data_IF_133519929303
#
_entry.id   IF_133519929303
#
_cell.length_a   1.000
_cell.length_b   1.000
_cell.length_c   1.000
_cell.angle_alpha   90.00
_cell.angle_beta   90.00
_cell.angle_gamma   90.00
#
_symmetry.space_group_name_H-M   'P 1'
#
loop_
_entity.id
_entity.type
_entity.pdbx_description
1 polymer ?
#
# COMPACT_ATOMS: atom_id res chain seq x y z
N UNK A 1 -16.58 11.63 16.66
CA UNK A 1 -15.54 12.42 15.91
C UNK A 1 -15.00 11.79 14.84
N UNK A 2 -15.07 12.85 13.74
CA UNK A 2 -14.74 12.54 12.44
C UNK A 2 -13.36 12.58 12.30
N UNK A 3 -12.61 11.31 11.84
CA UNK A 3 -11.32 11.21 11.30
C UNK A 3 -11.21 11.80 9.93
N UNK A 4 -10.49 13.14 10.08
CA UNK A 4 -9.54 13.81 9.12
C UNK A 4 -9.27 12.97 7.93
N UNK A 5 -10.17 12.67 7.35
CA UNK A 5 -9.65 12.32 5.66
C UNK A 5 -7.86 13.17 5.21
N UNK A 6 -7.39 12.74 5.21
CA UNK A 6 -6.02 13.72 4.80
C UNK A 6 -5.75 13.31 3.49
N UNK A 7 -6.71 14.36 2.29
CA UNK A 7 -6.01 14.17 0.98
C UNK A 7 -5.21 15.43 0.74
N UNK A 8 -4.02 14.55 0.22
CA UNK A 8 -2.44 15.12 0.99
C UNK A 8 -3.11 16.25 -0.48
N UNK A 9 -2.08 16.90 -0.91
CA UNK A 9 -1.62 17.90 -2.12
C UNK A 9 -0.41 16.70 -2.61
N UNK A 10 -0.29 16.36 -3.93
CA UNK A 10 0.65 15.77 -4.68
C UNK A 10 1.85 16.42 -4.32
N UNK A 11 2.89 15.46 -3.68
CA UNK A 11 4.38 15.74 -2.93
C UNK A 11 5.16 15.74 -4.64
N UNK A 12 6.33 16.17 -4.96
CA UNK A 12 6.66 16.18 -5.91
C UNK A 12 8.55 15.90 -5.46
N UNK A 13 8.24 14.85 -6.00
CA UNK A 13 9.79 14.63 -6.16
C UNK A 13 10.82 14.74 -7.55
N UNK A 14 10.91 15.94 -8.00
CA UNK A 14 11.33 16.33 -8.95
C UNK A 14 12.85 16.74 -9.48
N UNK A 15 13.44 15.38 -10.57
CA UNK A 15 14.83 15.36 -11.08
C UNK A 15 14.68 14.91 -12.35
N UNK A 16 13.82 14.21 -13.48
CA UNK A 16 13.63 13.62 -14.85
C UNK A 16 12.96 14.45 -15.51
N UNK A 17 13.58 14.15 -16.45
CA UNK A 17 13.40 14.53 -17.67
C UNK A 17 12.16 13.79 -18.73
N UNK A 18 11.03 13.77 -18.17
CA UNK A 18 10.24 12.80 -19.04
C UNK A 18 8.13 13.16 -18.49
N UNK A 19 7.64 12.43 -19.24
CA UNK A 19 6.26 12.46 -18.87
C UNK A 19 6.14 12.11 -17.69
N UNK A 20 6.00 12.58 -16.46
CA UNK A 20 5.78 12.10 -15.14
C UNK A 20 5.16 10.52 -14.59
N UNK A 21 5.36 9.95 -13.72
CA UNK A 21 4.83 9.19 -13.22
C UNK A 21 3.85 9.28 -12.19
N UNK A 22 2.55 9.00 -12.32
CA UNK A 22 1.59 9.38 -11.00
C UNK A 22 1.35 8.50 -9.94
N UNK A 23 1.61 8.31 -8.96
CA UNK A 23 1.46 7.14 -7.96
C UNK A 23 0.25 7.49 -6.98
N UNK A 24 -0.66 6.88 -6.97
CA UNK A 24 -1.73 7.31 -6.00
C UNK A 24 -1.31 5.92 -4.73
N UNK A 25 -1.34 6.32 -3.32
CA UNK A 25 -1.24 5.71 -1.78
C UNK A 25 -2.40 5.93 -1.63
N UNK A 26 -3.36 4.47 -1.70
CA UNK A 26 -4.35 4.47 -0.70
C UNK A 26 -4.65 3.51 0.56
N UNK A 27 -5.06 4.07 1.55
CA UNK A 27 -5.11 2.84 2.48
C UNK A 27 -5.11 3.59 3.80
N UNK A 28 -4.45 2.22 4.90
CA UNK A 28 -4.01 2.86 6.65
C UNK A 28 -3.20 3.76 6.58
N UNK A 29 -2.61 3.47 7.85
CA UNK A 29 -0.95 4.22 8.13
C UNK A 29 0.03 3.61 7.89
N UNK A 30 0.05 2.33 7.22
CA UNK A 30 0.81 1.52 6.75
C UNK A 30 1.38 2.15 5.46
N UNK A 31 0.37 3.43 4.40
CA UNK A 31 0.69 3.70 3.56
C UNK A 31 1.01 5.60 4.08
N UNK A 32 0.61 5.64 5.21
CA UNK A 32 0.25 7.52 5.31
C UNK A 32 1.79 7.51 5.66
N UNK A 33 2.11 9.35 5.36
CA UNK A 33 3.65 9.72 6.40
C UNK A 33 3.30 9.01 8.08
N UNK A 34 4.45 8.27 8.22
CA UNK A 34 4.84 8.34 9.84
C UNK A 34 5.08 9.59 11.02
N UNK A 35 4.51 9.24 11.99
CA UNK A 35 4.81 10.62 13.13
C UNK A 35 6.00 10.86 13.74
N UNK A 36 6.53 12.54 13.26
CA UNK A 36 7.38 13.20 13.29
C UNK A 36 8.34 13.07 12.25
N UNK A 37 8.03 12.31 10.77
CA UNK A 37 8.57 12.50 9.57
C UNK A 37 7.92 14.02 8.87
N UNK A 38 8.80 14.51 7.88
CA UNK A 38 8.63 15.62 7.16
C UNK A 38 7.20 14.97 6.29
N UNK A 39 6.31 15.62 6.82
CA UNK A 39 5.22 15.96 6.18
C UNK A 39 5.44 14.86 4.21
N UNK A 40 4.91 14.44 4.28
CA UNK A 40 5.22 13.93 2.84
C UNK A 40 5.41 12.62 2.45
N UNK A 41 6.28 11.65 3.10
CA UNK A 41 6.83 10.77 2.16
C UNK A 41 6.70 9.74 2.59
N UNK A 42 6.51 8.72 3.46
CA UNK A 42 5.62 7.33 3.72
C UNK A 42 5.98 6.51 2.73
N UNK A 43 5.39 5.66 2.56
CA UNK A 43 5.64 4.33 1.41
C UNK A 43 5.40 4.43 0.10
N UNK A 44 4.33 5.71 -0.44
CA UNK A 44 4.36 5.65 -1.69
C UNK A 44 5.48 6.91 -1.87
N UNK A 45 5.76 8.19 -1.14
CA UNK A 45 6.81 8.74 -1.72
C UNK A 45 8.05 8.11 -1.55
N UNK A 46 8.59 7.33 -0.78
CA UNK A 46 9.65 6.26 -0.96
C UNK A 46 9.60 5.43 -2.15
N UNK A 47 8.41 5.15 -2.75
CA UNK A 47 8.45 4.29 -3.52
C UNK A 47 8.72 5.66 -5.15
N UNK A 48 8.36 6.48 -4.82
CA UNK A 48 8.27 7.96 -6.52
C UNK A 48 9.64 8.25 -6.22
N UNK A 49 10.73 8.12 -5.02
CA UNK A 49 11.90 8.36 -5.32
C UNK A 49 12.52 7.33 -5.76
N UNK A 50 12.10 6.28 -5.49
CA UNK A 50 12.57 5.10 -6.07
C UNK A 50 12.97 4.16 -7.52
N UNK A 51 11.11 5.11 -7.78
CA UNK A 51 11.20 4.79 -9.19
C UNK A 51 11.91 5.69 -10.41
N UNK A 52 12.33 6.69 -9.84
CA UNK A 52 12.85 7.89 -11.24
C UNK A 52 13.99 7.21 -11.42
N UNK A 53 14.91 6.48 -10.82
CA UNK A 53 16.39 5.98 -11.63
C UNK A 53 15.98 4.46 -12.20
N UNK A 54 14.83 4.10 -11.90
CA UNK A 54 13.91 3.33 -12.59
C UNK A 54 13.11 2.98 -13.86
N UNK A 55 13.02 4.14 -14.19
CA UNK A 55 12.11 4.70 -15.27
C UNK A 55 12.88 5.96 -16.04
N UNK A 56 13.71 6.66 -15.57
CA UNK A 56 13.81 7.61 -16.12
C UNK A 56 13.18 9.02 -16.44
N UNK A 57 11.94 8.38 -16.03
CA UNK A 57 10.67 9.66 -15.63
C UNK A 57 10.51 10.51 -14.20
N UNK A 58 10.19 11.58 -14.37
CA UNK A 58 9.99 11.97 -13.01
C UNK A 58 8.23 11.11 -12.03
N UNK A 59 8.44 11.48 -10.98
CA UNK A 59 7.44 10.37 -10.32
C UNK A 59 6.66 11.84 -9.03
N UNK A 60 5.28 11.76 -9.20
CA UNK A 60 4.68 12.74 -8.63
C UNK A 60 3.72 11.57 -7.69
N UNK A 61 3.29 11.50 -6.28
CA UNK A 61 2.50 10.78 -5.59
C UNK A 61 1.52 11.65 -4.60
N UNK A 62 0.43 10.69 -4.35
CA UNK A 62 -0.80 11.38 -3.51
C UNK A 62 -1.05 10.38 -2.65
N UNK A 63 -0.87 10.37 -1.71
CA UNK A 63 -1.78 9.75 -0.66
C UNK A 63 -3.39 10.05 -0.18
N UNK A 64 -4.48 8.69 0.05
CA UNK A 64 -5.46 9.07 0.32
C UNK A 64 -5.65 7.55 1.78
N UNK A 65 -6.22 8.34 2.57
CA UNK A 65 -6.59 7.59 3.32
C UNK A 65 -6.85 7.67 5.02
N UNK A 66 -6.91 7.23 6.40
CA UNK A 66 -7.00 7.58 7.29
C UNK A 66 -6.42 6.01 8.34
N UNK A 67 -5.74 6.95 9.83
CA UNK A 67 -5.54 5.82 10.68
C UNK A 67 -6.57 5.15 11.12
N UNK A 68 -6.59 3.66 11.12
CA UNK A 68 -7.38 2.70 11.63
C UNK A 68 -8.68 2.02 10.59
N UNK A 69 -8.23 2.71 9.45
CA UNK A 69 -9.05 2.18 7.79
C UNK A 69 -9.08 0.96 7.59
N UNK A 70 -10.03 -0.15 7.56
CA UNK A 70 -10.61 -1.36 6.91
C UNK A 70 -10.35 -0.87 5.67
N UNK A 71 -10.23 -2.54 4.97
CA UNK A 71 -10.75 -2.69 3.72
C UNK A 71 -11.94 -2.31 2.67
N UNK A 72 -13.16 -1.92 3.97
CA UNK A 72 -14.35 -0.92 3.60
C UNK A 72 -14.24 0.46 3.51
N UNK A 73 -12.81 0.77 4.12
CA UNK A 73 -12.75 2.13 3.88
C UNK A 73 -12.28 2.42 3.54
N UNK A 74 -11.29 1.69 2.89
CA UNK A 74 -10.11 1.78 1.55
C UNK A 74 -10.98 1.82 0.35
N UNK A 75 -11.89 0.76 -0.15
CA UNK A 75 -12.90 0.75 -0.98
C UNK A 75 -13.20 1.98 -0.87
N UNK A 76 -14.22 2.63 0.40
CA UNK A 76 -14.93 4.21 0.06
C UNK A 76 -13.90 5.03 -0.51
N UNK A 77 -13.00 5.36 -0.38
CA UNK A 77 -11.62 6.08 -0.41
C UNK A 77 -11.89 6.11 -1.57
N UNK A 78 -11.09 5.22 -2.39
CA UNK A 78 -11.29 4.68 -4.03
C UNK A 78 -12.27 5.18 -4.57
N UNK A 79 -13.47 4.72 -4.16
CA UNK A 79 -14.83 5.38 -4.72
C UNK A 79 -14.98 6.39 -5.26
N UNK A 80 -14.39 7.53 -3.85
CA UNK A 80 -14.54 8.81 -4.03
C UNK A 80 -13.54 9.37 -5.18
N UNK A 81 -12.78 9.13 -5.71
CA UNK A 81 -12.16 9.34 -6.69
C UNK A 81 -12.78 8.94 -7.85
N UNK A 82 -12.94 10.47 -8.61
CA UNK A 82 -13.75 10.37 -9.63
C UNK A 82 -12.87 9.94 -10.94
N UNK A 83 -11.84 10.47 -10.97
CA UNK A 83 -10.85 9.71 -12.38
C UNK A 83 -9.49 9.33 -11.77
N UNK A 84 -9.01 8.45 -12.47
CA UNK A 84 -8.09 7.22 -11.46
C UNK A 84 -6.67 7.66 -12.98
N UNK A 85 -6.52 8.95 -13.28
CA UNK A 85 -5.63 8.88 -13.68
C UNK A 85 -4.02 8.96 -13.20
N UNK A 86 -3.52 7.65 -12.78
CA UNK A 86 -2.28 7.59 -12.57
C UNK A 86 -1.91 6.00 -13.09
N UNK A 87 -0.44 6.13 -12.86
CA UNK A 87 0.17 4.84 -13.61
C UNK A 87 0.38 3.73 -12.82
N UNK A 88 0.21 4.05 -11.60
CA UNK A 88 0.28 2.85 -9.91
C UNK A 88 -0.27 3.47 -8.70
N UNK A 89 -1.13 2.36 -8.66
CA UNK A 89 -1.77 2.41 -7.13
C UNK A 89 -1.14 1.25 -6.19
N UNK A 90 -0.70 2.28 -5.14
CA UNK A 90 -0.37 1.34 -3.99
C UNK A 90 -1.81 1.29 -2.95
N UNK A 91 -2.06 -0.24 -2.45
CA UNK A 91 -3.08 -0.22 -1.27
C UNK A 91 -2.30 -0.75 -0.08
N UNK A 92 -2.54 -0.38 1.10
CA UNK A 92 -1.94 -0.69 2.16
C UNK A 92 -3.27 -0.75 3.45
N UNK A 93 -3.71 -2.49 3.75
CA UNK A 93 -4.84 -2.68 4.56
C UNK A 93 -4.38 -3.95 4.99
N UNK A 94 -5.39 -4.28 6.11
CA UNK A 94 -6.03 -5.26 6.72
C UNK A 94 -5.59 -5.30 8.25
N UNK A 95 -4.09 -4.54 8.82
CA UNK A 95 -4.05 -4.69 9.93
C UNK A 95 -5.48 -4.37 10.94
N UNK A 96 -6.52 -3.22 10.68
CA UNK A 96 -7.13 -2.82 11.37
C UNK A 96 -8.48 -4.21 10.96
N UNK A 97 -8.68 -4.60 9.88
CA UNK A 97 -9.13 -5.95 9.60
C UNK A 97 -9.43 -7.18 10.53
N UNK A 98 -8.02 -8.03 10.50
CA UNK A 98 -7.84 -8.37 11.58
C UNK A 98 -7.75 -7.76 12.63
N UNK A 99 -7.88 -7.05 13.59
CA UNK A 99 -8.33 -6.69 14.64
C UNK A 99 -9.67 -6.76 14.83
N UNK A 100 -10.47 -5.98 13.83
CA UNK A 100 -11.75 -6.12 13.78
C UNK A 100 -12.80 -7.49 13.53
N UNK A 101 -11.85 -8.66 13.63
CA UNK A 101 -12.39 -9.98 13.19
C UNK A 101 -13.15 -9.91 11.83
N UNK A 102 -12.81 -9.14 10.93
CA UNK A 102 -13.19 -9.43 9.39
C UNK A 102 -13.29 -10.70 8.78
N UNK A 103 -14.09 -11.51 8.31
CA UNK A 103 -14.30 -12.63 8.20
C UNK A 103 -13.31 -12.85 6.81
N UNK A 104 -12.51 -13.67 6.91
CA UNK A 104 -11.79 -14.52 5.59
C UNK A 104 -12.57 -13.98 3.99
N UNK A 105 -14.11 -14.54 3.88
CA UNK A 105 -15.15 -14.28 2.57
C UNK A 105 -15.10 -12.74 2.50
N UNK A 106 -15.50 -11.95 3.69
CA UNK A 106 -15.59 -10.54 3.63
C UNK A 106 -14.23 -9.97 2.96
N UNK A 107 -13.06 -10.36 3.68
CA UNK A 107 -11.92 -9.93 3.31
C UNK A 107 -11.64 -10.11 2.04
N UNK A 108 -11.70 -11.29 1.26
CA UNK A 108 -11.77 -11.40 0.26
C UNK A 108 -12.36 -10.97 -1.14
N UNK A 109 -13.32 -10.94 -0.87
CA UNK A 109 -14.66 -9.55 -1.85
C UNK A 109 -14.07 -8.33 -1.80
N UNK A 110 -13.70 -7.68 -0.28
CA UNK A 110 -13.24 -6.69 -0.62
C UNK A 110 -12.01 -6.27 -1.13
N UNK A 111 -11.03 -7.41 -1.58
CA UNK A 111 -9.77 -6.91 -2.56
C UNK A 111 -10.38 -7.41 -3.94
N UNK A 112 -11.32 -8.21 -4.51
CA UNK A 112 -12.26 -8.18 -5.62
C UNK A 112 -12.42 -7.12 -5.70
N UNK A 113 -13.79 -6.61 -5.01
CA UNK A 113 -14.18 -5.06 -5.10
C UNK A 113 -12.95 -3.87 -5.85
N UNK A 114 -11.88 -4.15 -4.86
CA UNK A 114 -10.96 -2.79 -4.98
C UNK A 114 -10.30 -3.10 -6.52
N UNK A 115 -10.10 -4.47 -6.81
CA UNK A 115 -9.50 -4.60 -8.24
C UNK A 115 -10.34 -4.28 -9.27
N UNK A 116 -11.86 -4.50 -9.20
CA UNK A 116 -12.43 -4.29 -9.90
C UNK A 116 -13.24 -2.82 -10.32
N UNK A 117 -13.09 -2.04 -8.82
CA UNK A 117 -13.32 -0.77 -9.05
C UNK A 117 -12.24 0.27 -9.26
N UNK A 118 -10.93 -0.17 -9.72
CA UNK A 118 -9.77 0.31 -9.73
C UNK A 118 -9.65 0.67 -11.69
N UNK A 119 -10.02 -0.97 -11.76
CA UNK A 119 -10.42 -1.63 -13.12
C UNK A 119 -10.94 -0.54 -14.00
N UNK A 120 -12.16 -0.20 -13.69
CA UNK A 120 -13.17 0.63 -14.03
C UNK A 120 -12.96 1.86 -14.03
N UNK A 121 -11.69 2.20 -13.28
CA UNK A 121 -11.55 3.89 -12.90
C UNK A 121 -10.34 4.31 -13.78
N UNK A 122 -9.77 2.99 -14.54
CA UNK A 122 -8.46 3.16 -15.41
C UNK A 122 -7.45 2.05 -15.61
N UNK A 123 -6.50 2.27 -16.11
CA UNK A 123 -5.39 1.12 -16.79
C UNK A 123 -4.72 1.03 -15.21
N UNK A 124 -4.27 1.84 -14.21
CA UNK A 124 -3.50 1.58 -12.94
C UNK A 124 -3.02 0.17 -12.83
N UNK A 125 -1.52 -0.12 -12.96
CA UNK A 125 -1.17 -0.89 -11.76
C UNK A 125 -1.56 -0.82 -10.16
N UNK A 126 -1.63 -1.82 -9.67
CA UNK A 126 -1.89 -2.53 -8.64
C UNK A 126 -0.99 -3.04 -7.69
N UNK A 127 -0.09 -2.39 -6.66
CA UNK A 127 0.30 -3.13 -5.83
C UNK A 127 -0.31 -2.93 -4.34
N UNK A 128 -0.71 -4.21 -4.11
CA UNK A 128 -1.05 -4.44 -2.50
C UNK A 128 0.53 -4.43 -1.71
N UNK A 129 0.39 -4.13 -0.56
CA UNK A 129 1.42 -4.14 0.22
C UNK A 129 0.74 -5.37 1.58
N UNK A 130 1.79 -6.57 1.52
CA UNK A 130 1.51 -7.66 2.61
C UNK A 130 0.79 -6.83 3.77
N UNK A 131 0.26 -7.94 4.51
CA UNK A 131 0.28 -7.60 5.85
C UNK A 131 1.30 -7.94 6.74
N UNK A 132 1.78 -6.32 7.82
CA UNK A 132 2.57 -7.10 8.83
C UNK A 132 2.72 -8.16 9.42
N UNK A 133 3.83 -8.81 9.88
CA UNK A 133 3.75 -10.20 10.68
C UNK A 133 3.66 -9.61 12.19
N UNK A 134 1.92 -9.52 12.53
CA UNK A 134 1.40 -9.02 13.24
C UNK A 134 1.81 -9.70 14.72
N UNK A 135 2.25 -10.72 14.89
CA UNK A 135 2.79 -11.97 16.09
C UNK A 135 4.32 -10.61 16.16
N UNK A 136 4.37 -10.10 15.85
CA UNK A 136 5.84 -9.19 16.28
C UNK A 136 5.38 -7.87 16.71
N UNK A 137 4.28 -7.43 17.06
CA UNK A 137 3.74 -6.19 17.40
C UNK A 137 3.62 -6.35 18.98
N UNK A 138 4.70 -5.50 19.66
CA UNK A 138 4.82 -5.82 21.22
C UNK A 138 3.75 -5.00 22.12
N UNK A 139 3.09 -3.55 21.16
CA UNK A 139 1.97 -3.17 21.84
C UNK A 139 0.36 -3.74 22.35
N UNK A 140 0.60 -5.16 21.08
CA UNK A 140 -0.39 -6.16 21.67
C UNK A 140 0.03 -7.40 23.22
N UNK A 141 -0.96 -7.12 23.79
CA UNK A 141 -0.83 -7.90 24.95
C UNK A 141 -1.48 -9.85 24.35
N UNK A 142 -0.55 -10.54 25.10
CA UNK A 142 -0.81 -12.20 24.90
C UNK A 142 -2.36 -12.25 25.79
N UNK A 143 -2.84 -13.04 24.92
CA UNK A 143 -2.99 -14.04 24.05
C UNK A 143 -3.02 -13.23 22.50
N UNK A 144 -3.65 -12.10 22.63
CA UNK A 144 -4.45 -11.36 21.61
C UNK A 144 -3.52 -11.17 20.22
N UNK A 145 -1.99 -11.13 20.68
CA UNK A 145 -1.01 -11.09 19.85
C UNK A 145 -1.04 -12.13 18.70
N UNK A 146 -0.54 -13.32 19.69
CA UNK A 146 -0.95 -14.56 18.92
C UNK A 146 -2.18 -14.57 17.65
N UNK A 147 -2.75 -14.53 18.10
CA UNK A 147 -4.48 -14.45 17.34
C UNK A 147 -4.29 -14.18 16.48
N UNK A 148 -3.91 -12.23 16.63
CA UNK A 148 -3.61 -11.28 15.35
C UNK A 148 -2.56 -12.10 14.12
N UNK A 149 -1.91 -12.06 14.85
CA UNK A 149 -0.36 -12.96 13.85
C UNK A 149 -0.74 -13.87 13.03
N UNK A 150 -1.94 -14.85 13.98
CA UNK A 150 -2.26 -16.19 12.98
C UNK A 150 -3.29 -15.66 12.42
N UNK A 151 -4.01 -15.03 12.39
CA UNK A 151 -4.93 -14.25 11.29
C UNK A 151 -4.41 -13.82 10.17
N UNK A 152 -3.34 -12.31 10.37
CA UNK A 152 -2.88 -11.62 9.76
C UNK A 152 -2.10 -12.68 8.40
N UNK A 153 -1.20 -13.91 9.06
CA UNK A 153 -0.97 -14.48 7.69
C UNK A 153 -2.25 -15.32 7.00
N UNK A 154 -3.17 -15.41 7.65
CA UNK A 154 -4.12 -15.96 6.37
C UNK A 154 -4.64 -15.27 5.58
N UNK A 155 -5.06 -13.40 6.08
CA UNK A 155 -5.25 -12.53 5.09
C UNK A 155 -4.44 -12.26 4.57
N UNK A 156 -3.00 -12.45 4.36
CA UNK A 156 -1.94 -11.93 3.32
C UNK A 156 -1.82 -13.29 2.39
N UNK A 157 -2.36 -14.69 3.02
CA UNK A 157 -2.05 -15.34 1.85
C UNK A 157 -3.36 -15.53 1.15
N UNK A 158 -4.54 -15.28 1.35
CA UNK A 158 -6.21 -15.17 0.41
C UNK A 158 -5.41 -13.41 -0.15
N UNK A 159 -4.92 -12.49 -0.09
CA UNK A 159 -4.57 -11.36 -0.75
C UNK A 159 -3.31 -11.93 -1.68
N UNK A 160 -2.51 -12.45 -1.69
CA UNK A 160 -1.41 -12.96 -2.41
C UNK A 160 -1.80 -13.72 -3.91
N UNK A 161 -3.13 -14.61 -2.65
CA UNK A 161 -3.58 -15.61 -3.99
C UNK A 161 -4.60 -14.49 -4.97
N UNK A 162 -5.60 -13.78 -4.25
CA UNK A 162 -6.37 -13.09 -5.24
C UNK A 162 -5.81 -12.43 -6.22
N UNK A 163 -4.26 -11.58 -5.85
CA UNK A 163 -3.43 -10.97 -7.04
C UNK A 163 -3.00 -11.80 -8.35
N UNK A 164 -2.18 -13.21 -7.46
CA UNK A 164 -1.09 -14.07 -8.12
C UNK A 164 -2.24 -14.78 -10.00
N UNK A 165 -1.20 -14.50 -10.44
CA UNK A 165 -1.68 -14.51 -12.42
C UNK A 165 -2.28 -13.66 -13.30
N UNK A 166 -2.58 -12.17 -12.28
CA UNK A 166 -2.69 -10.77 -12.88
C UNK A 166 -1.79 -10.06 -13.39
N UNK A 167 -1.82 -9.50 -14.26
CA UNK A 167 -0.74 -9.11 -15.29
C UNK A 167 -0.64 -7.39 -14.97
N UNK A 168 -1.57 -7.10 -14.24
CA UNK A 168 -1.78 -5.38 -13.75
C UNK A 168 -1.92 -5.17 -12.20
N UNK A 169 -1.51 -6.34 -11.50
CA UNK A 169 -1.63 -6.08 -10.23
C UNK A 169 -0.88 -7.62 -9.32
N UNK A 170 0.16 -7.09 -8.59
CA UNK A 170 1.42 -7.70 -7.22
C UNK A 170 1.10 -7.62 -5.95
N UNK A 171 1.68 -8.13 -5.46
CA UNK A 171 1.26 -8.89 -3.92
C UNK A 171 2.89 -8.23 -3.14
N UNK A 172 3.31 -7.16 -2.66
CA UNK A 172 4.29 -7.09 -2.11
C UNK A 172 4.11 -7.65 -0.83
N UNK A 173 5.20 -8.48 -0.70
CA UNK A 173 5.32 -9.19 0.79
C UNK A 173 6.24 -9.03 1.67
N UNK A 174 5.37 -8.30 2.72
CA UNK A 174 5.95 -7.89 3.65
C UNK A 174 7.47 -7.95 4.66
N UNK A 175 7.33 -8.89 5.00
CA UNK A 175 8.40 -10.32 5.38
C UNK A 175 9.55 -10.01 4.57
N UNK A 176 9.42 -10.59 3.49
CA UNK A 176 10.76 -10.67 2.16
C UNK A 176 11.31 -8.85 1.87
N UNK A 177 10.58 -7.67 1.96
CA UNK A 177 10.50 -6.87 2.05
C UNK A 177 10.85 -5.61 2.90
N UNK A 178 10.55 -6.22 4.13
CA UNK A 178 10.71 -5.22 5.23
C UNK A 178 12.46 -5.86 5.57
N UNK A 179 13.54 -4.60 6.21
CA UNK A 179 14.99 -5.30 7.16
C UNK A 179 14.53 -6.13 8.05
N UNK A 180 15.57 -6.51 8.66
CA UNK A 180 15.66 -7.49 10.15
C UNK A 180 15.85 -6.76 10.84
N UNK A 181 14.65 -6.51 12.15
CA UNK A 181 14.61 -6.02 13.04
C UNK A 181 13.52 -5.13 13.18
N UNK A 182 13.22 -4.38 14.70
CA UNK A 182 12.22 -3.67 14.64
C UNK A 182 11.43 -3.57 13.56
N UNK A 183 9.58 -3.44 13.59
CA UNK A 183 9.12 -3.35 12.33
C UNK A 183 8.45 -1.96 13.01
N UNK A 184 7.93 -1.22 13.98
CA UNK A 184 7.63 -0.85 15.04
C UNK A 184 8.58 0.13 15.89
N UNK A 185 8.66 1.57 15.82
CA UNK A 185 9.32 2.03 17.07
C UNK A 185 8.21 2.06 18.60
N UNK A 186 6.63 2.56 18.08
CA UNK A 186 5.62 2.83 19.13
C UNK A 186 5.65 1.54 19.62
N UNK A 187 5.37 0.08 18.72
CA UNK A 187 4.36 -0.56 18.39
C UNK A 187 3.22 -0.75 17.45
N UNK A 188 3.12 0.46 16.70
CA UNK A 188 2.03 0.28 15.76
C UNK A 188 2.78 0.95 13.74
N UNK A 189 3.29 2.05 14.57
CA UNK A 189 3.64 2.69 13.24
C UNK A 189 4.90 2.10 12.19
N UNK A 190 5.01 1.88 10.90
CA UNK A 190 6.48 1.23 10.31
C UNK A 190 7.88 2.26 10.73
N UNK A 191 8.44 1.69 11.10
CA UNK A 191 9.75 2.42 11.14
C UNK A 191 9.66 3.32 9.89
N UNK A 192 10.42 4.37 9.68
CA UNK A 192 11.47 5.18 8.43
C UNK A 192 12.01 4.34 7.84
N UNK A 193 12.86 3.49 8.13
CA UNK A 193 13.76 2.06 7.55
C UNK A 193 13.00 1.22 6.74
N UNK A 194 11.91 0.81 7.60
CA UNK A 194 10.92 -0.29 6.69
C UNK A 194 9.94 0.78 6.00
N UNK A 195 9.46 1.82 5.65
CA UNK A 195 8.63 2.31 5.03
C UNK A 195 9.83 2.69 3.72
N UNK A 196 10.69 2.64 4.21
CA UNK A 196 11.93 2.57 2.56
C UNK A 196 12.01 1.67 2.04
N UNK A 197 12.23 1.07 2.66
CA UNK A 197 12.92 -0.68 2.52
C UNK A 197 11.73 -1.10 1.40
N UNK A 198 10.06 -0.96 2.03
CA UNK A 198 8.61 -1.13 1.31
C UNK A 198 8.51 -0.22 -0.21
N UNK A 199 8.74 0.81 -0.15
CA UNK A 199 8.82 2.23 -0.92
C UNK A 199 9.79 1.61 -2.24
N UNK A 200 11.35 1.15 -1.40
CA UNK A 200 11.96 0.54 -3.02
C UNK A 200 11.60 -0.44 -3.64
N UNK A 201 11.14 -1.46 -3.28
CA UNK A 201 10.47 -2.77 -3.37
C UNK A 201 9.08 -2.48 -4.20
N UNK A 202 8.47 -1.98 -3.75
CA UNK A 202 7.10 -1.57 -4.87
C UNK A 202 7.50 -0.60 -5.89
N UNK A 203 8.69 0.31 -5.90
CA UNK A 203 9.33 0.90 -7.07
C UNK A 203 9.66 -0.30 -8.32
N UNK A 204 10.30 -1.38 -7.83
CA UNK A 204 10.85 -2.23 -8.66
C UNK A 204 9.63 -3.08 -9.14
N UNK A 205 8.83 -3.42 -8.76
CA UNK A 205 7.41 -4.33 -8.68
C UNK A 205 6.79 -3.32 -9.63
N UNK A 206 6.66 -1.74 -9.38
CA UNK A 206 6.11 -0.73 -10.30
C UNK A 206 6.17 -0.68 -11.73
N UNK A 207 7.86 -0.68 -11.31
CA UNK A 207 8.62 -0.90 -12.99
C UNK A 207 8.45 -2.03 -13.63
N UNK A 208 8.50 -3.21 -13.27
CA UNK A 208 8.44 -4.64 -13.57
C UNK A 208 6.67 -4.36 -14.47
N UNK A 209 6.06 -4.12 -13.51
CA UNK A 209 4.19 -3.87 -13.81
C UNK A 209 3.91 -3.06 -15.22
N UNK A 210 4.67 -2.13 -15.33
CA UNK A 210 4.43 -0.95 -15.84
C UNK A 210 5.09 -1.54 -17.40
N UNK A 211 6.23 -1.98 -17.69
CA UNK A 211 7.16 -2.73 -18.64
C UNK A 211 6.45 -3.21 -19.59
N UNK A 212 5.94 -4.68 -18.56
CA UNK A 212 4.83 -5.59 -19.65
C UNK A 212 4.10 -4.64 -20.28
N UNK A 213 3.51 -3.76 -20.37
CA UNK A 213 2.16 -2.67 -20.94
C UNK A 213 2.53 -2.54 -22.18
N UNK A 214 4.33 -1.94 -22.38
CA UNK A 214 4.70 -1.53 -23.14
C UNK A 214 5.02 -2.28 -24.26
N UNK A 215 5.17 -3.61 -24.44
CA UNK A 215 5.52 -4.76 -25.13
C UNK A 215 4.06 -5.25 -25.56
N UNK A 216 2.85 -5.24 -25.54
CA UNK A 216 2.04 -5.18 -26.00
C UNK A 216 0.70 -4.61 -26.92
N UNK A 217 1.74 -3.47 -27.23
CA UNK A 217 1.30 -2.81 -28.87
C UNK A 217 1.84 -2.51 -29.82
#
# INVERSE_FOLDING_TARGET
MSAATRSGRWGHNASGHGAGRRILGVGDQGILPGYGEKAGQGVAGYCAESLIPLSGDDATWQVVGHVGATASDVLASCRGIDDLKVDLVLISMGVNDVSGLTSLMRWQARIFDLILLIRQKGTAKIIFLGLPPMARFQSLPQPLRAVCGVRARLMDAVLKRSVSGLDFAAHLDFETSAPAGPITDDGYHLTTQVQKALGARAASLGSNLLQVSTCRR
#
